data_IF_182450887628
#
_entry.id   IF_182450887628
#
_cell.length_a   1.000
_cell.length_b   1.000
_cell.length_c   1.000
_cell.angle_alpha   90.00
_cell.angle_beta   90.00
_cell.angle_gamma   90.00
#
_symmetry.space_group_name_H-M   'P 1'
#
loop_
_entity.id
_entity.type
_entity.pdbx_description
1 polymer ?
#
# COMPACT_ATOMS: atom_id res chain seq x y z
N UNK A 1 -4.45 -58.91 -42.21
CA UNK A 1 -6.04 -57.60 -42.01
C UNK A 1 -4.64 -56.21 -41.41
N UNK A 2 -4.76 -55.37 -41.90
CA UNK A 2 -4.06 -53.95 -42.14
C UNK A 2 -4.39 -53.03 -41.23
N UNK A 3 -6.11 -53.32 -40.83
CA UNK A 3 -7.25 -51.87 -40.43
C UNK A 3 -7.08 -51.55 -39.00
N UNK A 4 -6.15 -52.45 -38.07
CA UNK A 4 -6.26 -52.15 -36.85
C UNK A 4 -5.35 -50.87 -36.23
N UNK A 5 -4.14 -50.66 -37.08
CA UNK A 5 -3.03 -49.60 -36.93
C UNK A 5 -3.64 -48.07 -37.13
N UNK A 6 -5.04 -47.48 -37.81
CA UNK A 6 -5.18 -46.14 -37.62
C UNK A 6 -5.92 -45.91 -36.14
N UNK A 7 -6.76 -46.48 -35.82
CA UNK A 7 -7.40 -46.21 -34.13
C UNK A 7 -6.84 -45.72 -33.59
N UNK A 8 -5.67 -46.63 -32.99
CA UNK A 8 -4.80 -45.46 -32.04
C UNK A 8 -4.59 -44.64 -32.74
N UNK A 9 -4.00 -44.56 -33.46
CA UNK A 9 -3.14 -43.12 -34.17
C UNK A 9 -4.05 -41.47 -33.56
N UNK A 10 -5.70 -42.09 -34.08
CA UNK A 10 -6.71 -41.04 -33.91
C UNK A 10 -6.86 -40.67 -32.57
N UNK A 11 -7.10 -41.75 -31.33
CA UNK A 11 -7.34 -41.63 -30.37
C UNK A 11 -6.31 -40.90 -29.29
N UNK A 12 -4.74 -41.33 -30.07
CA UNK A 12 -3.69 -40.65 -29.51
C UNK A 12 -3.19 -38.96 -29.90
N UNK A 13 -4.00 -38.63 -31.29
CA UNK A 13 -4.01 -37.34 -31.44
C UNK A 13 -5.29 -36.53 -31.27
N UNK A 14 -6.65 -37.22 -30.65
CA UNK A 14 -7.49 -36.28 -29.98
C UNK A 14 -7.52 -36.39 -28.54
N UNK A 15 -6.51 -37.13 -27.35
CA UNK A 15 -6.03 -36.65 -26.07
C UNK A 15 -4.83 -35.75 -26.07
N UNK A 16 -3.88 -35.71 -27.44
CA UNK A 16 -3.01 -34.35 -27.41
C UNK A 16 -3.50 -33.35 -27.36
N UNK A 17 -4.25 -33.21 -28.28
CA UNK A 17 -5.29 -31.74 -28.79
C UNK A 17 -5.75 -31.56 -27.36
N UNK A 18 -6.64 -32.26 -27.35
CA UNK A 18 -7.66 -31.90 -25.97
C UNK A 18 -6.78 -31.59 -24.67
N UNK A 19 -5.20 -32.34 -24.00
CA UNK A 19 -3.92 -31.66 -23.24
C UNK A 19 -3.84 -29.69 -23.72
N UNK A 20 -3.26 -30.03 -25.18
CA UNK A 20 -3.39 -28.88 -25.47
C UNK A 20 -4.34 -27.50 -25.57
N UNK A 21 -5.42 -27.94 -25.59
CA UNK A 21 -6.65 -27.31 -25.44
C UNK A 21 -6.51 -26.86 -24.07
N UNK A 22 -6.61 -27.60 -23.16
CA UNK A 22 -6.69 -27.54 -21.64
C UNK A 22 -5.67 -26.66 -21.16
N UNK A 23 -4.17 -26.65 -21.55
CA UNK A 23 -3.43 -26.51 -21.14
C UNK A 23 -2.96 -24.39 -22.09
N UNK A 24 -3.76 -24.34 -23.37
CA UNK A 24 -4.08 -23.29 -23.83
C UNK A 24 -4.98 -22.77 -22.52
N UNK A 25 -5.87 -22.76 -22.48
CA UNK A 25 -6.84 -22.77 -21.90
C UNK A 25 -6.57 -21.81 -20.33
N UNK A 26 -5.99 -22.68 -19.98
CA UNK A 26 -5.29 -22.56 -18.51
C UNK A 26 -4.54 -21.57 -18.19
N UNK A 27 -3.87 -21.11 -19.54
CA UNK A 27 -2.44 -20.43 -19.43
C UNK A 27 -3.36 -19.15 -20.06
N UNK A 28 -4.08 -18.34 -20.50
CA UNK A 28 -5.11 -17.86 -21.01
C UNK A 28 -5.78 -17.33 -19.61
N UNK A 29 -6.58 -17.99 -18.90
CA UNK A 29 -7.19 -17.84 -17.55
C UNK A 29 -5.61 -17.22 -16.63
N UNK A 30 -4.81 -17.48 -16.84
CA UNK A 30 -4.21 -17.19 -15.82
C UNK A 30 -3.13 -15.75 -16.31
N UNK A 31 -2.98 -15.27 -16.90
CA UNK A 31 -2.77 -14.44 -17.80
C UNK A 31 -3.79 -13.28 -17.57
N UNK A 32 -4.97 -13.87 -17.87
CA UNK A 32 -6.24 -13.07 -17.22
C UNK A 32 -6.13 -12.70 -16.15
N UNK A 33 -6.16 -13.70 -14.90
CA UNK A 33 -5.93 -13.56 -13.65
C UNK A 33 -4.94 -12.54 -12.95
N UNK A 34 -3.59 -12.44 -13.86
CA UNK A 34 -2.88 -11.64 -13.53
C UNK A 34 -2.67 -9.91 -13.81
N UNK A 35 -3.50 -10.20 -14.95
CA UNK A 35 -3.63 -8.65 -15.67
C UNK A 35 -5.01 -8.58 -14.79
N UNK A 36 -6.30 -8.91 -14.27
CA UNK A 36 -7.24 -8.28 -13.52
C UNK A 36 -6.61 -8.00 -11.90
N UNK A 37 -5.92 -8.65 -11.64
CA UNK A 37 -5.13 -8.16 -10.19
C UNK A 37 -4.30 -7.09 -10.48
N UNK A 38 -3.74 -7.00 -11.22
CA UNK A 38 -2.69 -5.93 -11.45
C UNK A 38 -3.28 -4.90 -11.77
N UNK A 39 -4.30 -4.77 -12.30
CA UNK A 39 -5.39 -3.47 -13.07
C UNK A 39 -5.88 -3.36 -11.52
N UNK A 40 -6.48 -4.47 -11.02
CA UNK A 40 -7.24 -3.79 -9.16
C UNK A 40 -6.55 -3.07 -8.12
N UNK A 41 -5.07 -3.52 -8.43
CA UNK A 41 -4.05 -3.37 -6.97
C UNK A 41 -3.37 -1.75 -7.70
N UNK A 42 -3.77 -2.10 -9.34
CA UNK A 42 -3.58 -0.19 -9.53
C UNK A 42 -4.62 0.61 -9.32
N UNK A 43 -5.80 0.54 -9.57
CA UNK A 43 -6.99 0.94 -9.35
C UNK A 43 -7.20 1.40 -7.90
N UNK A 44 -6.95 0.26 -7.14
CA UNK A 44 -7.04 0.82 -5.68
C UNK A 44 -6.19 1.39 -5.60
N UNK A 45 -4.41 1.92 -5.75
CA UNK A 45 -3.51 2.51 -5.01
C UNK A 45 -3.73 3.75 -5.97
N UNK A 46 -4.06 4.11 -6.54
CA UNK A 46 -4.78 5.42 -7.05
C UNK A 46 -6.00 6.43 -6.13
N UNK A 47 -7.23 5.48 -5.92
CA UNK A 47 -7.87 5.67 -5.38
C UNK A 47 -7.84 6.21 -4.09
N UNK A 48 -7.59 5.19 -3.18
CA UNK A 48 -6.29 5.67 -2.18
C UNK A 48 -5.75 6.37 -1.88
N UNK A 49 -5.03 7.07 -2.56
CA UNK A 49 -4.16 8.15 -2.29
C UNK A 49 -4.57 9.34 -2.36
N UNK A 50 -5.65 9.46 -3.42
CA UNK A 50 -6.33 10.46 -3.54
C UNK A 50 -7.05 10.42 -2.51
N UNK A 51 -7.82 9.81 -1.78
CA UNK A 51 -8.62 9.95 -0.70
C UNK A 51 -7.53 9.93 0.33
N UNK A 52 -6.66 9.20 0.86
CA UNK A 52 -5.80 9.59 1.93
C UNK A 52 -4.95 11.37 1.42
N UNK A 53 -5.05 11.85 0.70
CA UNK A 53 -4.42 13.05 0.73
C UNK A 53 -6.07 14.07 0.56
N UNK A 54 -6.69 14.04 0.19
CA UNK A 54 -8.23 14.38 0.95
C UNK A 54 -8.11 14.72 2.14
N UNK A 55 -8.25 13.52 2.81
CA UNK A 55 -8.52 13.17 3.91
C UNK A 55 -7.30 13.90 4.82
N UNK A 56 -5.68 13.93 4.90
CA UNK A 56 -4.62 14.28 5.43
C UNK A 56 -4.90 15.95 5.47
N UNK A 57 -5.36 16.19 4.50
CA UNK A 57 -5.97 17.74 4.15
C UNK A 57 -6.69 18.29 4.91
N UNK A 58 -7.79 17.86 4.89
CA UNK A 58 -9.23 18.14 5.70
C UNK A 58 -8.92 18.05 7.33
N UNK A 59 -8.13 16.62 7.88
CA UNK A 59 -7.34 17.17 9.18
C UNK A 59 -6.22 17.83 9.84
N UNK A 60 -5.53 18.12 8.75
CA UNK A 60 -4.70 19.31 9.35
C UNK A 60 -5.11 20.16 9.39
N UNK A 61 -5.97 21.15 8.42
CA UNK A 61 -7.14 22.18 8.20
C UNK A 61 -7.61 22.19 10.06
N UNK A 62 -8.64 20.92 10.13
CA UNK A 62 -9.47 20.98 11.24
C UNK A 62 -8.31 20.60 12.79
N UNK A 63 -7.43 19.83 12.51
CA UNK A 63 -6.64 20.19 13.45
C UNK A 63 -5.81 21.55 14.09
N UNK A 64 -5.35 22.14 13.46
CA UNK A 64 -4.57 23.18 13.17
C UNK A 64 -5.51 24.11 13.38
N UNK A 65 -6.66 24.28 13.41
CA UNK A 65 -7.75 25.01 13.65
C UNK A 65 -8.31 25.38 15.01
N UNK A 66 -8.71 23.92 15.57
CA UNK A 66 -8.69 23.53 16.97
C UNK A 66 -7.57 23.78 18.08
N UNK A 67 -6.40 23.42 17.20
CA UNK A 67 -5.52 23.95 18.56
C UNK A 67 -4.80 25.48 18.66
N UNK A 68 -5.21 25.90 17.70
CA UNK A 68 -5.30 27.59 17.46
C UNK A 68 -5.56 28.08 18.90
N UNK A 69 -7.49 27.81 18.25
CA UNK A 69 -8.51 28.34 19.40
C UNK A 69 -8.40 27.84 20.77
N UNK A 70 -7.46 25.91 21.19
CA UNK A 70 -7.51 25.79 22.15
C UNK A 70 -6.11 26.56 22.89
N UNK A 71 -5.23 27.02 22.29
CA UNK A 71 -3.91 28.23 22.56
C UNK A 71 -4.55 29.59 23.08
N UNK A 72 -5.70 29.93 22.42
CA UNK A 72 -6.08 31.17 22.24
C UNK A 72 -7.08 31.02 23.80
N UNK A 73 -7.54 30.70 24.04
CA UNK A 73 -8.45 30.07 25.30
C UNK A 73 -8.22 29.65 26.41
N UNK A 74 -6.72 28.98 26.44
CA UNK A 74 -5.16 28.81 27.48
C UNK A 74 -4.77 30.05 27.97
N UNK A 75 -4.67 30.93 26.45
CA UNK A 75 -3.71 32.29 27.28
C UNK A 75 -4.75 32.99 27.39
N UNK A 76 -6.04 33.42 27.21
CA UNK A 76 -6.69 34.26 28.01
C UNK A 76 -7.27 33.75 29.78
N UNK A 77 -7.83 32.31 30.44
CA UNK A 77 -7.68 31.90 31.09
C UNK A 77 -6.61 32.17 32.17
N UNK A 78 -5.05 32.11 31.54
CA UNK A 78 -3.85 32.36 32.25
C UNK A 78 -3.76 33.74 32.40
N UNK A 79 -4.43 34.87 31.48
CA UNK A 79 -4.62 36.63 31.65
C UNK A 79 -5.55 36.59 32.37
N UNK A 80 -6.29 36.39 32.63
CA UNK A 80 -7.81 36.20 34.19
C UNK A 80 -7.55 36.02 35.23
N UNK A 81 -6.47 34.82 35.52
CA UNK A 81 -6.16 34.12 36.73
C UNK A 81 -5.10 35.02 37.29
N UNK A 82 -3.93 35.34 36.20
CA UNK A 82 -2.81 36.38 36.72
C UNK A 82 -3.70 37.92 36.90
N UNK A 83 -4.59 37.87 36.78
CA UNK A 83 -5.33 39.67 37.16
C UNK A 83 -5.92 39.59 38.22
N UNK A 84 -6.69 38.51 38.96
CA UNK A 84 -7.59 37.76 40.00
C UNK A 84 -6.29 38.10 41.26
N UNK A 85 -5.02 37.07 40.99
CA UNK A 85 -4.03 37.05 42.02
C UNK A 85 -3.47 38.12 42.22
N UNK A 86 -3.69 39.28 41.36
CA UNK A 86 -2.94 40.71 41.74
C UNK A 86 -3.54 41.58 42.21
N UNK A 87 -5.26 41.39 42.28
CA UNK A 87 -6.10 41.98 42.56
C UNK A 87 -5.95 42.24 44.06
N UNK A 88 -6.30 40.33 44.40
CA UNK A 88 -6.04 39.80 45.91
C UNK A 88 -5.24 40.19 46.57
N UNK A 89 -3.81 40.33 46.00
CA UNK A 89 -2.61 40.84 47.09
C UNK A 89 -2.94 42.41 47.11
N UNK A 90 -3.08 43.52 46.41
CA UNK A 90 -3.31 44.29 46.64
C UNK A 90 -5.11 45.01 47.53
N UNK A 91 -5.71 44.10 47.09
CA UNK A 91 -6.54 44.38 48.60
C UNK A 91 -6.38 43.95 50.17
N UNK A 92 -5.58 43.05 50.10
CA UNK A 92 -4.38 42.62 51.16
C UNK A 92 -4.12 43.79 51.84
N UNK A 93 -2.94 44.69 50.87
CA UNK A 93 -2.51 45.58 51.34
C UNK A 93 -3.36 46.50 51.46
N UNK A 94 -4.16 46.83 50.58
CA UNK A 94 -5.03 48.33 50.94
C UNK A 94 -5.79 48.19 52.50
N UNK A 95 -6.04 47.14 52.89
CA UNK A 95 -6.58 46.78 53.80
C UNK A 95 -6.17 46.72 55.39
N UNK A 96 -4.84 46.39 55.54
CA UNK A 96 -3.49 46.49 56.04
C UNK A 96 -3.42 47.70 56.08
N UNK A 97 -3.34 48.63 54.93
CA UNK A 97 -3.06 50.29 55.30
C UNK A 97 -4.00 51.32 56.00
N UNK A 98 -5.30 50.81 55.42
CA UNK A 98 -6.90 51.27 55.99
C UNK A 98 -6.45 51.50 57.90
N UNK A 99 -6.02 49.72 57.94
CA UNK A 99 -5.74 49.56 59.68
C UNK A 99 -5.24 50.37 60.29
N UNK A 100 -4.18 50.71 59.71
CA UNK A 100 -2.85 51.50 60.29
C UNK A 100 -2.73 53.10 60.42
N UNK A 101 -3.72 53.29 59.01
CA UNK A 101 -3.56 54.73 58.99
C UNK A 101 -5.02 55.44 59.85
N UNK A 102 -5.95 54.81 60.01
CA UNK A 102 -7.39 54.46 60.49
C UNK A 102 -6.84 54.51 62.41
N UNK A 103 -5.83 53.99 62.61
CA UNK A 103 -4.93 54.02 64.27
C UNK A 103 -4.51 55.16 64.47
N UNK A 104 -3.60 55.60 63.56
CA UNK A 104 -2.60 56.63 63.43
C UNK A 104 -3.61 58.37 63.49
N UNK A 105 -4.62 58.40 62.55
CA UNK A 105 -5.68 59.87 62.70
C UNK A 105 -5.56 59.88 63.28
N UNK A 106 -5.84 59.94 65.04
CA UNK A 106 -6.12 59.74 66.38
C UNK A 106 -5.03 60.91 66.58
N UNK A 107 -3.85 60.77 66.33
CA UNK A 107 -3.36 61.33 67.02
C UNK A 107 -2.48 62.30 65.60
N UNK A 108 -2.28 62.10 64.43
CA UNK A 108 -1.76 63.19 63.59
C UNK A 108 -2.59 63.40 61.78
N UNK A 109 -2.57 64.52 62.01
CA UNK A 109 -3.63 64.95 61.10
C UNK A 109 -3.40 64.81 59.67
N UNK A 110 -2.19 64.70 59.54
CA UNK A 110 -1.76 64.27 57.71
C UNK A 110 -2.09 62.95 57.33
N UNK A 111 -2.43 61.85 58.57
CA UNK A 111 -3.05 60.72 58.33
C UNK A 111 -4.48 60.50 57.99
N UNK A 112 -5.28 61.53 58.25
CA UNK A 112 -6.62 61.92 57.40
C UNK A 112 -6.58 62.26 56.26
N UNK A 113 -5.57 63.06 55.54
CA UNK A 113 -5.58 62.72 53.97
C UNK A 113 -5.35 61.68 53.31
N UNK A 114 -4.60 60.71 53.92
CA UNK A 114 -3.95 59.37 53.25
C UNK A 114 -5.36 58.25 53.74
N UNK A 115 -5.84 58.70 55.05
CA UNK A 115 -6.82 57.58 55.19
C UNK A 115 -8.40 57.80 54.51
N UNK A 116 -8.55 58.84 53.63
CA UNK A 116 -9.37 59.42 52.39
C UNK A 116 -8.67 58.91 50.95
N UNK A 117 -7.76 59.05 50.76
CA UNK A 117 -7.19 58.40 49.71
C UNK A 117 -7.24 57.03 49.58
N UNK A 118 -6.84 56.11 50.81
CA UNK A 118 -6.87 55.06 50.80
C UNK A 118 -8.29 54.43 50.54
N UNK A 119 -9.10 55.42 51.12
CA UNK A 119 -10.86 54.97 50.92
C UNK A 119 -11.15 54.97 49.75
N UNK A 120 -10.47 56.14 48.48
CA UNK A 120 -11.01 56.50 47.05
C UNK A 120 -10.49 55.34 46.49
N UNK A 121 -9.04 54.57 46.88
CA UNK A 121 -8.33 53.83 46.17
C UNK A 121 -9.60 52.15 46.75
N UNK A 122 -10.07 52.16 47.72
CA UNK A 122 -11.05 51.45 47.87
C UNK A 122 -12.08 50.84 47.83
N UNK A 123 -13.10 52.34 47.20
CA UNK A 123 -13.79 52.59 45.88
C UNK A 123 -13.54 52.19 44.35
N UNK A 124 -12.44 52.78 43.57
CA UNK A 124 -11.31 51.82 42.90
C UNK A 124 -11.44 50.48 42.77
N UNK A 125 -11.27 49.79 43.71
CA UNK A 125 -10.96 48.62 43.84
C UNK A 125 -12.15 47.55 43.99
N UNK A 126 -13.02 48.22 44.45
CA UNK A 126 -14.74 47.91 44.07
C UNK A 126 -15.47 47.63 43.14
N UNK A 127 -14.75 48.78 42.43
CA UNK A 127 -15.26 48.99 40.57
C UNK A 127 -14.22 48.47 39.98
N UNK A 128 -13.01 47.82 40.49
CA UNK A 128 -12.55 46.41 39.70
C UNK A 128 -13.20 45.41 39.80
N UNK A 129 -13.48 44.91 41.36
CA UNK A 129 -14.02 43.63 41.61
C UNK A 129 -15.65 43.42 40.15
N UNK A 130 -16.32 44.54 40.67
CA UNK A 130 -17.06 44.30 39.31
C UNK A 130 -16.79 44.15 37.82
N UNK A 131 -15.63 44.36 37.70
CA UNK A 131 -15.18 44.11 36.46
C UNK A 131 -14.23 42.59 36.42
N UNK A 132 -14.17 42.34 37.81
CA UNK A 132 -13.78 40.82 37.19
C UNK A 132 -14.47 39.88 37.81
N UNK A 133 -16.06 40.12 38.24
CA UNK A 133 -17.23 39.43 37.80
C UNK A 133 -17.79 39.33 36.56
N UNK A 134 -17.40 39.68 35.38
CA UNK A 134 -17.54 39.90 34.09
C UNK A 134 -16.17 38.95 33.44
N UNK A 135 -15.09 39.06 34.16
CA UNK A 135 -13.81 38.30 33.36
C UNK A 135 -13.83 37.10 34.40
N UNK A 136 -14.64 36.61 35.06
CA UNK A 136 -14.90 35.10 36.03
C UNK A 136 -15.74 34.14 35.41
N UNK A 137 -16.86 35.31 34.80
CA UNK A 137 -17.53 34.89 33.78
C UNK A 137 -17.00 34.09 32.04
N UNK A 138 -16.25 35.29 32.19
CA UNK A 138 -15.45 34.85 30.82
C UNK A 138 -14.18 33.44 30.77
N UNK A 139 -13.78 33.47 32.14
CA UNK A 139 -12.81 32.21 32.73
C UNK A 139 -14.03 31.09 32.36
N UNK A 140 -15.44 30.71 33.01
CA UNK A 140 -16.05 29.89 33.05
C UNK A 140 -16.20 29.21 31.51
N UNK A 141 -16.88 30.27 30.52
CA UNK A 141 -17.23 30.40 29.51
C UNK A 141 -15.67 29.41 28.75
N UNK A 142 -14.46 30.32 28.66
CA UNK A 142 -13.54 29.39 28.27
C UNK A 142 -13.24 28.08 28.95
N UNK A 143 -13.40 27.56 29.80
CA UNK A 143 -13.07 26.61 30.73
C UNK A 143 -13.90 25.31 30.23
N UNK A 144 -15.14 25.81 30.05
CA UNK A 144 -16.17 24.75 29.31
C UNK A 144 -15.72 24.31 27.88
N UNK A 145 -14.95 25.62 27.10
CA UNK A 145 -14.79 25.07 26.15
C UNK A 145 -13.65 24.60 25.24
N UNK A 146 -12.64 25.22 26.58
CA UNK A 146 -11.50 23.69 26.80
C UNK A 146 -11.74 22.12 27.13
N UNK A 147 -12.68 22.11 27.42
CA UNK A 147 -13.20 20.82 28.08
C UNK A 147 -13.94 19.93 26.91
N UNK A 148 -14.52 20.95 26.03
CA UNK A 148 -15.28 20.85 24.89
C UNK A 148 -14.43 20.11 23.39
N UNK A 149 -13.61 21.32 23.16
CA UNK A 149 -12.57 21.14 22.82
C UNK A 149 -11.20 19.55 22.58
N UNK A 150 -11.02 19.58 24.35
CA UNK A 150 -11.00 18.43 24.61
C UNK A 150 -11.42 16.81 24.36
N UNK A 151 -12.89 17.03 24.08
CA UNK A 151 -13.10 15.61 24.11
C UNK A 151 -13.43 15.77 22.97
N UNK A 152 -13.65 16.51 22.17
CA UNK A 152 -13.14 16.38 20.13
C UNK A 152 -11.70 15.71 19.95
N UNK A 153 -11.05 16.27 20.65
CA UNK A 153 -9.40 15.91 20.68
C UNK A 153 -9.33 14.47 20.47
N UNK A 154 -9.87 13.67 21.34
CA UNK A 154 -10.15 12.15 22.60
C UNK A 154 -10.80 11.62 21.12
N UNK A 155 -11.79 12.41 20.75
CA UNK A 155 -13.11 11.53 19.55
C UNK A 155 -11.72 11.46 17.86
N UNK A 156 -11.28 12.32 17.86
CA UNK A 156 -9.97 12.38 16.72
C UNK A 156 -8.69 11.95 16.60
N UNK A 157 -8.52 11.36 17.92
CA UNK A 157 -7.35 10.31 18.22
C UNK A 157 -7.68 8.66 17.88
N UNK A 158 -8.81 8.60 18.53
CA UNK A 158 -9.69 7.35 18.12
C UNK A 158 -9.70 6.95 16.63
N UNK A 159 -9.79 8.36 16.09
CA UNK A 159 -10.58 7.91 14.46
C UNK A 159 -9.45 7.92 13.80
N UNK A 160 -8.13 8.32 14.30
CA UNK A 160 -6.74 8.30 13.74
C UNK A 160 -6.23 6.87 13.74
N UNK A 161 -6.62 6.26 15.49
CA UNK A 161 -6.20 4.88 15.50
C UNK A 161 -6.63 4.03 14.80
N UNK A 162 -8.07 4.26 14.50
CA UNK A 162 -8.80 3.18 14.14
C UNK A 162 -8.80 3.26 12.04
N UNK A 163 -8.40 4.59 11.60
CA UNK A 163 -7.90 4.89 10.84
C UNK A 163 -6.18 3.73 10.49
N UNK A 164 -5.57 4.06 11.28
CA UNK A 164 -3.90 3.27 11.17
C UNK A 164 -4.57 1.82 11.28
N UNK A 165 -5.09 1.59 11.81
CA UNK A 165 -5.57 -0.36 11.75
C UNK A 165 -5.62 -0.31 10.22
N UNK A 166 -6.83 0.30 9.75
CA UNK A 166 -7.58 0.38 8.28
C UNK A 166 -6.31 -0.27 6.89
N UNK A 167 -5.38 1.35 7.69
CA UNK A 167 -3.81 1.09 6.76
C UNK A 167 -2.79 -0.35 6.99
N UNK A 168 -2.80 -0.48 7.88
CA UNK A 168 -2.11 -1.85 8.02
C UNK A 168 -3.31 -2.63 7.45
N UNK A 169 -4.40 -3.23 7.57
CA UNK A 169 -5.15 -3.88 6.51
C UNK A 169 -4.82 -4.36 5.51
N UNK A 170 -5.32 -2.69 4.56
CA UNK A 170 -4.66 -2.66 3.46
C UNK A 170 -3.39 -2.89 3.11
N UNK A 171 -2.20 -2.46 3.62
CA UNK A 171 -0.95 -3.14 3.50
C UNK A 171 -1.10 -4.46 3.14
N UNK A 172 -1.46 -5.64 4.16
CA UNK A 172 -1.21 -6.56 4.30
C UNK A 172 -2.40 -7.43 3.42
N UNK A 173 -3.26 -6.76 2.46
CA UNK A 173 -4.30 -7.32 1.36
C UNK A 173 -3.12 -7.17 0.13
N UNK A 174 -2.74 -5.88 0.18
CA UNK A 174 -1.53 -5.65 -1.19
C UNK A 174 -0.50 -6.62 -0.98
N UNK A 175 0.23 -6.96 0.29
CA UNK A 175 1.32 -8.15 0.33
C UNK A 175 0.34 -9.49 -0.37
N UNK A 176 -0.75 -9.67 0.31
CA UNK A 176 -1.53 -10.75 -0.26
C UNK A 176 -1.29 -10.90 -1.88
N UNK A 177 -1.93 -10.07 -2.65
CA UNK A 177 -2.30 -9.37 -3.84
C UNK A 177 -0.70 -9.68 -4.30
N UNK A 178 0.05 -9.18 -4.15
CA UNK A 178 1.39 -9.80 -4.78
C UNK A 178 2.28 -10.71 -4.66
N UNK A 179 1.87 -11.29 -3.67
CA UNK A 179 2.13 -12.80 -3.40
C UNK A 179 1.15 -13.92 -4.87
N UNK A 180 0.03 -13.62 -5.02
CA UNK A 180 -0.84 -14.03 -5.99
C UNK A 180 -0.67 -13.63 -6.91
N UNK A 181 0.05 -12.57 -7.54
CA UNK A 181 1.04 -12.31 -8.65
C UNK A 181 1.74 -13.65 -8.97
N UNK A 182 2.89 -13.17 -8.15
CA UNK A 182 3.87 -13.84 -8.46
C UNK A 182 3.66 -15.17 -8.39
N UNK A 183 2.97 -16.07 -7.77
CA UNK A 183 2.50 -17.15 -8.08
C UNK A 183 1.52 -17.91 -9.17
N UNK A 184 0.63 -16.88 -9.53
CA UNK A 184 0.15 -17.04 -11.08
C UNK A 184 0.85 -16.55 -11.99
N UNK A 185 2.13 -15.87 -12.04
CA UNK A 185 3.24 -15.60 -12.96
C UNK A 185 3.99 -16.33 -12.81
N UNK A 186 4.72 -17.84 -11.77
CA UNK A 186 5.27 -18.85 -12.13
C UNK A 186 4.48 -19.55 -12.61
N UNK A 187 3.49 -19.93 -12.43
CA UNK A 187 2.26 -21.26 -12.41
C UNK A 187 2.00 -20.76 -14.49
N UNK A 188 2.18 -19.85 -14.65
CA UNK A 188 2.28 -19.19 -16.09
C UNK A 188 3.18 -19.90 -17.06
N UNK A 189 4.15 -19.26 -16.30
CA UNK A 189 5.69 -19.70 -16.99
C UNK A 189 5.93 -21.58 -16.98
N UNK A 190 5.54 -21.69 -15.85
CA UNK A 190 5.10 -23.50 -16.16
C UNK A 190 4.24 -23.77 -17.28
N UNK A 191 3.24 -23.11 -17.17
CA UNK A 191 2.53 -23.93 -18.61
C UNK A 191 2.24 -23.56 -20.10
N UNK A 192 3.63 -22.07 -19.84
CA UNK A 192 4.07 -22.04 -21.16
C UNK A 192 5.14 -23.31 -21.94
N UNK A 193 5.93 -23.77 -20.72
CA UNK A 193 6.69 -24.93 -20.78
C UNK A 193 5.91 -26.44 -21.20
N UNK A 194 5.22 -26.63 -20.22
CA UNK A 194 4.15 -27.31 -20.74
C UNK A 194 3.87 -27.45 -22.21
N UNK A 195 2.94 -26.61 -22.42
CA UNK A 195 2.50 -26.01 -24.16
C UNK A 195 3.45 -26.59 -25.13
N UNK A 196 4.95 -26.13 -24.73
CA UNK A 196 6.14 -25.99 -25.58
C UNK A 196 6.44 -27.28 -25.74
N UNK A 197 6.13 -28.24 -24.85
CA UNK A 197 6.46 -29.52 -25.01
C UNK A 197 5.70 -30.47 -25.81
N UNK A 198 4.27 -30.47 -25.21
CA UNK A 198 2.68 -30.86 -26.22
C UNK A 198 3.35 -30.62 -27.41
N UNK A 199 3.43 -29.49 -28.14
CA UNK A 199 3.60 -28.73 -29.25
C UNK A 199 4.78 -29.67 -30.45
N UNK A 200 6.21 -29.56 -29.08
CA UNK A 200 7.68 -30.24 -29.76
C UNK A 200 7.06 -31.48 -30.22
N UNK A 201 6.31 -31.84 -28.93
CA UNK A 201 5.91 -34.03 -29.14
C UNK A 201 5.29 -34.24 -30.57
N UNK A 202 4.51 -33.45 -30.18
CA UNK A 202 3.33 -33.08 -31.94
C UNK A 202 4.17 -33.18 -33.32
N UNK A 203 4.81 -32.02 -32.96
CA UNK A 203 5.46 -32.08 -34.27
C UNK A 203 6.33 -32.94 -34.79
N UNK A 204 7.57 -33.23 -33.54
CA UNK A 204 8.74 -34.34 -33.82
C UNK A 204 8.55 -35.86 -33.93
N UNK A 205 7.03 -36.28 -33.05
CA UNK A 205 7.15 -37.53 -32.56
C UNK A 205 6.26 -38.18 -33.77
N UNK A 206 5.24 -37.23 -34.60
CA UNK A 206 4.17 -38.07 -35.44
C UNK A 206 3.64 -38.73 -36.00
N UNK A 207 5.35 -39.07 -37.11
CA UNK A 207 5.45 -40.16 -38.28
C UNK A 207 5.73 -41.67 -38.13
N UNK A 208 5.69 -42.34 -38.64
CA UNK A 208 5.79 -43.58 -38.09
C UNK A 208 4.73 -45.20 -37.30
N UNK A 209 5.45 -45.76 -36.96
CA UNK A 209 4.48 -47.53 -36.53
C UNK A 209 4.37 -46.99 -34.98
N UNK A 210 3.26 -47.46 -34.37
CA UNK A 210 3.18 -47.32 -32.45
C UNK A 210 3.85 -46.98 -31.85
N UNK A 211 4.43 -48.11 -32.13
CA UNK A 211 5.78 -48.28 -31.67
C UNK A 211 6.95 -47.59 -31.36
N UNK A 212 7.14 -46.59 -32.76
CA UNK A 212 8.22 -45.86 -33.07
C UNK A 212 8.14 -44.51 -32.48
N UNK A 213 6.53 -44.24 -32.56
CA UNK A 213 5.95 -42.81 -31.89
C UNK A 213 5.96 -43.10 -30.45
N UNK A 214 5.62 -43.81 -29.65
CA UNK A 214 6.07 -43.89 -28.13
C UNK A 214 7.01 -44.04 -27.85
N UNK A 215 8.31 -44.65 -28.50
CA UNK A 215 9.87 -44.50 -28.03
C UNK A 215 9.74 -42.97 -28.72
N UNK A 216 9.92 -42.38 -29.77
CA UNK A 216 10.11 -41.20 -29.79
C UNK A 216 9.39 -40.30 -28.75
N UNK A 217 8.33 -40.35 -28.18
CA UNK A 217 7.83 -39.77 -27.55
C UNK A 217 8.15 -39.47 -25.79
N UNK A 218 8.39 -40.51 -25.73
CA UNK A 218 9.21 -40.66 -24.35
C UNK A 218 10.92 -40.13 -24.49
N UNK A 219 11.20 -40.04 -25.31
CA UNK A 219 13.08 -39.42 -25.76
C UNK A 219 12.58 -38.25 -25.55
N UNK A 220 12.11 -37.97 -26.57
CA UNK A 220 12.15 -35.82 -26.61
C UNK A 220 11.14 -35.83 -25.25
N UNK A 221 10.38 -36.03 -24.30
CA UNK A 221 9.70 -35.64 -23.22
C UNK A 221 11.21 -35.22 -22.11
N UNK A 222 11.72 -36.69 -22.17
CA UNK A 222 12.79 -36.73 -21.68
C UNK A 222 13.63 -35.72 -21.46
N UNK A 223 14.18 -35.17 -23.08
CA UNK A 223 15.35 -35.01 -23.22
C UNK A 223 14.74 -33.17 -22.81
N UNK A 224 13.37 -32.65 -23.07
CA UNK A 224 12.72 -31.24 -22.76
C UNK A 224 12.93 -31.08 -21.18
N UNK A 225 12.29 -32.48 -20.29
CA UNK A 225 12.32 -32.13 -19.08
C UNK A 225 13.51 -31.86 -18.31
N UNK A 226 15.04 -32.32 -18.79
CA UNK A 226 16.55 -31.78 -18.76
C UNK A 226 16.21 -30.49 -19.28
N UNK A 227 15.99 -30.21 -20.62
CA UNK A 227 16.18 -28.93 -21.19
C UNK A 227 15.46 -27.70 -20.00
N UNK A 228 14.42 -28.14 -19.14
CA UNK A 228 13.13 -27.08 -18.09
C UNK A 228 14.06 -26.13 -17.71
N UNK A 229 15.64 -26.34 -17.03
CA UNK A 229 16.00 -25.72 -16.00
C UNK A 229 16.65 -25.05 -16.87
N UNK A 230 17.72 -25.16 -17.84
CA UNK A 230 18.24 -24.07 -18.91
C UNK A 230 17.58 -22.98 -19.49
N UNK A 231 16.10 -23.75 -19.76
CA UNK A 231 15.14 -22.22 -20.43
C UNK A 231 14.58 -21.52 -19.69
N UNK A 232 14.85 -22.16 -18.14
CA UNK A 232 14.27 -20.73 -16.47
C UNK A 232 15.07 -19.76 -16.83
N UNK A 233 16.38 -20.28 -16.84
CA UNK A 233 17.77 -19.25 -16.77
C UNK A 233 17.84 -18.25 -17.83
N UNK A 234 17.39 -18.79 -18.78
CA UNK A 234 17.07 -17.85 -20.38
C UNK A 234 16.00 -17.33 -20.33
N UNK A 235 14.91 -17.72 -19.69
CA UNK A 235 13.52 -16.76 -19.88
C UNK A 235 13.63 -16.13 -18.60
N UNK A 236 14.69 -16.23 -17.14
CA UNK A 236 14.66 -15.08 -16.16
C UNK A 236 15.79 -14.04 -16.94
N UNK A 237 16.51 -14.08 -17.06
CA UNK A 237 18.14 -13.67 -17.82
C UNK A 237 17.45 -12.90 -18.86
N UNK A 238 16.95 -13.02 -19.98
CA UNK A 238 16.99 -12.65 -21.41
C UNK A 238 15.51 -12.53 -21.70
N UNK A 239 14.26 -13.56 -21.51
CA UNK A 239 13.17 -13.22 -21.91
C UNK A 239 12.69 -13.92 -22.90
N UNK A 240 13.54 -14.81 -23.12
CA UNK A 240 13.75 -16.08 -24.27
C UNK A 240 12.45 -16.73 -24.16
N UNK A 241 12.47 -17.16 -25.50
CA UNK A 241 11.05 -18.14 -25.71
C UNK A 241 12.13 -19.35 -26.14
N UNK A 242 11.77 -20.81 -25.81
CA UNK A 242 11.82 -21.75 -26.27
C UNK A 242 11.55 -22.18 -27.93
N UNK A 243 12.57 -22.40 -28.71
CA UNK A 243 12.03 -22.56 -30.25
C UNK A 243 12.47 -24.24 -30.97
N UNK A 244 11.82 -24.80 -31.59
CA UNK A 244 12.22 -25.87 -32.26
C UNK A 244 12.69 -25.36 -33.83
N UNK A 245 13.06 -25.67 -34.41
CA UNK A 245 14.18 -25.55 -35.18
C UNK A 245 14.63 -26.89 -36.27
N UNK A 246 14.14 -26.84 -37.70
CA UNK A 246 14.45 -28.04 -38.57
C UNK A 246 15.72 -27.79 -39.29
N UNK A 247 16.50 -28.74 -39.43
CA UNK A 247 18.12 -28.47 -39.85
C UNK A 247 19.07 -29.62 -40.17
N UNK A 248 19.43 -30.10 -41.12
CA UNK A 248 20.41 -31.40 -41.02
C UNK A 248 21.31 -31.41 -39.77
N UNK A 249 21.58 -33.13 -39.75
CA UNK A 249 22.02 -33.48 -38.52
C UNK A 249 23.05 -33.34 -38.08
N UNK A 250 24.11 -33.29 -39.10
CA UNK A 250 25.79 -32.44 -38.96
C UNK A 250 26.35 -31.39 -38.54
N UNK A 251 24.78 -30.28 -38.97
CA UNK A 251 25.44 -28.78 -38.67
C UNK A 251 24.04 -28.17 -37.62
N UNK A 252 24.44 -27.95 -36.65
CA UNK A 252 23.33 -27.04 -35.27
C UNK A 252 22.72 -25.86 -36.24
N UNK A 253 21.98 -25.38 -36.19
CA UNK A 253 21.34 -24.05 -36.65
C UNK A 253 21.77 -22.93 -35.50
N UNK A 254 22.08 -23.01 -34.38
CA UNK A 254 22.71 -21.79 -33.67
C UNK A 254 23.48 -22.73 -32.96
N UNK A 255 24.55 -21.45 -32.34
CA UNK A 255 25.42 -22.39 -31.05
C UNK A 255 24.89 -22.33 -29.72
N UNK A 256 24.59 -23.72 -29.46
CA UNK A 256 24.04 -24.22 -28.29
C UNK A 256 22.35 -24.81 -28.88
N UNK A 257 21.98 -25.03 -29.70
CA UNK A 257 21.24 -26.06 -30.65
C UNK A 257 21.57 -27.08 -29.94
N UNK A 258 20.19 -27.87 -29.24
CA UNK A 258 20.74 -29.31 -29.39
C UNK A 258 19.62 -30.02 -30.03
N UNK A 259 20.12 -31.05 -30.34
CA UNK A 259 19.29 -32.11 -31.33
C UNK A 259 18.76 -33.20 -30.52
N UNK A 260 17.20 -32.51 -30.77
CA UNK A 260 16.19 -33.94 -29.90
C UNK A 260 15.91 -35.32 -30.64
N UNK A 261 15.41 -35.17 -32.14
CA UNK A 261 15.38 -36.76 -33.20
C UNK A 261 16.14 -36.00 -33.96
N UNK A 262 16.95 -36.97 -34.58
CA UNK A 262 17.24 -37.29 -36.10
C UNK A 262 15.93 -38.71 -37.22
N UNK A 263 16.23 -38.21 -38.03
CA UNK A 263 15.10 -39.39 -39.17
C UNK A 263 16.07 -39.48 -40.66
N UNK A 264 17.23 -39.07 -40.31
CA UNK A 264 18.36 -38.92 -41.47
C UNK A 264 18.24 -37.76 -42.65
N UNK A 265 16.52 -37.34 -43.10
CA UNK A 265 16.24 -36.27 -43.74
C UNK A 265 15.73 -35.12 -43.25
N UNK A 266 15.16 -34.93 -41.90
CA UNK A 266 15.06 -34.19 -41.56
C UNK A 266 15.31 -34.14 -39.87
N UNK A 267 15.97 -33.29 -39.23
CA UNK A 267 16.44 -33.12 -37.80
C UNK A 267 16.10 -32.40 -37.18
N UNK A 268 15.06 -32.41 -36.08
CA UNK A 268 14.89 -31.74 -35.62
C UNK A 268 15.67 -31.00 -34.22
N UNK A 269 16.10 -29.69 -34.03
CA UNK A 269 16.84 -29.19 -33.18
C UNK A 269 15.82 -27.88 -32.08
N UNK A 270 16.21 -28.03 -30.91
CA UNK A 270 15.84 -27.56 -29.60
C UNK A 270 17.14 -26.14 -29.58
N UNK A 271 16.35 -24.86 -29.64
CA UNK A 271 16.95 -23.36 -29.50
C UNK A 271 16.19 -23.12 -28.03
N UNK A 272 17.27 -22.84 -27.04
CA UNK A 272 16.76 -22.55 -25.72
C UNK A 272 16.41 -20.57 -25.44
N UNK A 273 17.71 -20.12 -25.87
CA UNK A 273 17.96 -18.74 -26.10
C UNK A 273 18.64 -18.68 -27.85
N UNK A 274 17.56 -18.28 -27.73
CA UNK A 274 18.22 -17.46 -29.54
C UNK A 274 18.50 -15.77 -29.79
N UNK A 275 19.02 -15.44 -29.49
CA UNK A 275 19.62 -14.03 -29.46
C UNK A 275 19.28 -13.38 -30.88
N UNK A 276 18.73 -14.10 -32.11
CA UNK A 276 17.99 -13.40 -33.07
C UNK A 276 17.02 -12.60 -33.15
N UNK A 277 15.66 -13.67 -32.22
CA UNK A 277 14.31 -13.08 -32.44
C UNK A 277 14.23 -12.04 -31.39
N UNK A 278 14.60 -11.60 -31.05
CA UNK A 278 14.66 -9.88 -29.81
C UNK A 278 14.19 -8.78 -30.63
N UNK A 279 14.84 -8.65 -31.87
CA UNK A 279 14.50 -7.51 -32.76
C UNK A 279 13.53 -7.26 -33.79
N UNK A 280 13.04 -8.66 -33.89
CA UNK A 280 11.48 -8.68 -34.81
C UNK A 280 10.26 -8.39 -34.02
N UNK A 281 10.13 -8.10 -33.08
CA UNK A 281 8.66 -7.82 -32.28
C UNK A 281 8.54 -7.16 -31.36
N UNK A 282 9.24 -5.65 -31.51
CA UNK A 282 8.37 -4.35 -31.15
C UNK A 282 7.74 -3.38 -32.40
N UNK A 283 6.39 -4.18 -32.60
CA UNK A 283 5.68 -2.94 -32.54
C UNK A 283 5.27 -1.96 -31.77
N UNK A 284 6.19 -0.60 -32.12
CA UNK A 284 5.63 0.56 -30.95
C UNK A 284 4.27 0.94 -31.14
#
# INVERSE_FOLDING_TARGET
>A
MPWLGLVGAGAGLVWLEMQRQDVSSELAAERLRCETIEADVQAERLADRRQCQADKRAMDVEHLATMETLKSAFAERERILETRKRLAVDKARLAGAESVLASASSNDPEANALLQEVRRLRVEMESQESSLAAADEQLRAATEEIERLGMEKRKMARALDSANLAVAEAEQARGDAAREVQQAKERSVELEWDRFVLNTVQEVCWDGTKRRRETCRTAVRRDLLQSKVEWLVCRLEQGARPTLTQGDADEPPTAGARLLYDRGSRSSWLVLCDHALRDGSDPG
#
